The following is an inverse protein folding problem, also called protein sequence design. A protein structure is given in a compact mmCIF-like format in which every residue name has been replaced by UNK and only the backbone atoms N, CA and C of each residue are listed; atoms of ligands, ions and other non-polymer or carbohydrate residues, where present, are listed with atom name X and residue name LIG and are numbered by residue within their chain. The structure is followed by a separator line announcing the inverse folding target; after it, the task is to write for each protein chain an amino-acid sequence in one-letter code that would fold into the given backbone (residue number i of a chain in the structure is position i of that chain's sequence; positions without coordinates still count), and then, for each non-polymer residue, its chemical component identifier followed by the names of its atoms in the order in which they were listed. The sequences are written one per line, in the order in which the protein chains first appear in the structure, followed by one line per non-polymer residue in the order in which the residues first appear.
data_IF_535766594874
#
_entry.id   IF_535766594874
#
_cell.length_a   1.000
_cell.length_b   1.000
_cell.length_c   1.000
_cell.angle_alpha   90.00
_cell.angle_beta   90.00
_cell.angle_gamma   90.00
#
_symmetry.space_group_name_H-M   'P 1'
#
loop_
_entity.id
_entity.type
_entity.pdbx_description
1 polymer ?
#
# COMPACT_ATOMS: atom_id res chain seq x y z
N UNK A 1 -15.23 12.28 1.63
CA UNK A 1 -13.62 11.23 1.45
C UNK A 1 -13.99 10.20 1.22
N UNK A 2 -13.86 9.64 -0.12
CA UNK A 2 -13.74 7.87 -0.02
C UNK A 2 -12.63 7.23 0.49
N UNK A 3 -13.02 6.05 0.55
CA UNK A 3 -11.98 5.06 0.79
C UNK A 3 -10.80 5.02 -0.29
N UNK A 4 -10.87 5.29 -1.47
CA UNK A 4 -9.56 5.40 -2.26
C UNK A 4 -8.95 6.80 -2.03
N UNK A 5 -9.87 7.60 -1.53
CA UNK A 5 -8.59 9.00 -0.67
C UNK A 5 -8.39 8.74 -0.16
N UNK A 6 -8.44 8.11 0.76
CA UNK A 6 -8.03 7.90 2.11
C UNK A 6 -6.96 6.99 1.92
N UNK A 7 -7.28 5.62 1.26
CA UNK A 7 -6.29 4.99 1.12
C UNK A 7 -4.57 5.85 0.78
N UNK A 8 -5.15 6.44 -0.36
CA UNK A 8 -3.94 7.44 -1.16
C UNK A 8 -3.25 7.83 0.15
N UNK A 9 -3.86 9.15 0.63
CA UNK A 9 -3.34 10.12 2.03
C UNK A 9 -2.27 9.02 2.90
N UNK A 10 -3.74 7.89 2.60
CA UNK A 10 -2.83 7.26 4.16
C UNK A 10 -0.98 6.63 3.69
N UNK A 11 -1.31 5.94 2.70
CA UNK A 11 -0.12 5.09 1.84
C UNK A 11 1.01 6.33 1.52
N UNK A 12 1.15 7.14 1.21
CA UNK A 12 1.62 8.28 1.37
C UNK A 12 2.53 8.71 2.81
N UNK A 13 1.70 8.84 3.33
CA UNK A 13 2.11 8.92 4.85
C UNK A 13 3.11 7.85 5.35
N UNK A 14 2.52 6.12 4.60
CA UNK A 14 3.25 5.23 5.72
C UNK A 14 4.73 5.02 4.62
N UNK A 15 4.31 5.05 3.47
CA UNK A 15 5.86 5.18 2.29
C UNK A 15 6.74 6.43 2.64
N UNK A 16 6.27 7.87 3.51
CA UNK A 16 7.38 9.06 3.44
C UNK A 16 7.87 8.31 4.80
N UNK A 17 7.12 7.88 5.68
CA UNK A 17 7.70 7.52 7.32
C UNK A 17 8.74 6.19 6.79
N UNK A 18 8.63 5.70 6.32
CA UNK A 18 9.89 4.68 5.53
C UNK A 18 10.96 4.73 5.44
N UNK A 19 10.80 5.89 4.18
CA UNK A 19 11.69 6.73 3.56
C UNK A 19 12.31 7.67 3.97
N UNK A 20 12.09 8.01 5.03
CA UNK A 20 12.65 8.83 5.95
C UNK A 20 13.02 8.42 7.26
N UNK A 21 13.26 6.94 7.25
CA UNK A 21 13.77 5.92 8.44
C UNK A 21 13.11 5.84 9.91
N UNK A 22 12.30 6.35 9.52
CA UNK A 22 11.27 6.34 11.13
C UNK A 22 10.65 5.12 11.35
N UNK A 23 10.95 4.23 10.30
CA UNK A 23 10.48 2.85 10.63
C UNK A 23 8.99 2.30 10.05
N UNK A 24 8.30 1.28 10.65
CA UNK A 24 7.28 1.08 10.37
C UNK A 24 6.32 1.37 11.44
N UNK A 25 5.52 2.06 10.74
CA UNK A 25 3.97 2.74 11.32
C UNK A 25 2.88 1.54 11.48
N UNK A 26 2.79 -0.08 12.25
CA UNK A 26 1.77 -0.89 12.03
C UNK A 26 0.56 -0.24 12.36
N UNK A 27 -0.13 1.02 12.90
CA UNK A 27 -1.27 1.14 13.37
C UNK A 27 -1.59 1.98 11.80
N UNK A 28 -0.87 2.33 11.33
CA UNK A 28 -1.36 2.46 9.43
C UNK A 28 -1.30 1.68 9.03
N UNK A 29 -0.34 0.64 8.74
CA UNK A 29 -0.31 -0.58 7.71
C UNK A 29 -1.88 -1.01 8.35
N UNK A 30 -2.67 -1.30 9.14
CA UNK A 30 -3.56 -1.96 9.81
C UNK A 30 -4.63 -1.55 8.85
N UNK A 31 -4.64 0.19 8.62
CA UNK A 31 -5.78 0.59 8.00
C UNK A 31 -4.83 0.44 6.64
N UNK A 32 -4.43 0.71 6.23
CA UNK A 32 -4.20 0.53 4.66
C UNK A 32 -4.57 -0.93 4.39
N UNK A 33 -4.74 -1.74 5.12
CA UNK A 33 -5.09 -3.41 5.18
C UNK A 33 -6.79 -2.92 5.12
N UNK A 34 -7.05 -2.74 6.26
CA UNK A 34 -8.55 -2.68 6.01
C UNK A 34 -9.24 -2.00 5.02
N UNK A 35 -8.61 -0.78 4.47
CA UNK A 35 -9.19 0.21 3.49
C UNK A 35 -8.97 -0.52 1.66
N UNK A 36 -8.08 -1.45 1.68
CA UNK A 36 -7.87 -2.31 0.64
C UNK A 36 -9.11 -3.17 0.47
N UNK A 37 -9.50 -4.04 1.72
CA UNK A 37 -10.20 -4.63 1.96
C UNK A 37 -11.90 -4.60 1.48
N UNK A 38 -12.02 -2.86 2.23
CA UNK A 38 -13.33 -2.22 1.48
C UNK A 38 -13.28 -1.74 0.09
N UNK A 39 -12.23 -1.32 -0.03
CA UNK A 39 -11.81 -0.67 -1.60
C UNK A 39 -12.37 -2.36 -2.66
N UNK A 40 -11.80 -3.16 -1.98
CA UNK A 40 -12.72 -5.02 -2.37
C UNK A 40 -13.65 -4.97 -2.75
N UNK A 41 -14.65 -5.03 -2.17
CA UNK A 41 -16.13 -4.45 -1.92
C UNK A 41 -16.61 -2.95 -2.96
N UNK A 42 -16.19 -1.81 -2.48
CA UNK A 42 -16.19 -0.96 -3.49
C UNK A 42 -16.21 -1.12 -4.99
N UNK A 43 -15.32 -1.93 -5.05
CA UNK A 43 -14.97 -2.00 -7.03
C UNK A 43 -15.30 -3.68 -7.56
N UNK A 44 -16.16 -4.35 -6.61
CA UNK A 44 -16.10 -5.67 -6.94
C UNK A 44 -16.91 -5.87 -8.17
N UNK A 45 -17.46 -5.05 -8.76
CA UNK A 45 -18.42 -5.37 -10.25
C UNK A 45 -18.63 -4.31 -10.62
N UNK A 46 -16.98 -3.62 -11.03
CA UNK A 46 -16.61 -2.63 -12.19
C UNK A 46 -15.57 -2.94 -12.55
N UNK A 47 -15.74 -2.66 -13.54
CA UNK A 47 -14.56 -2.61 -14.95
C UNK A 47 -13.33 -1.97 -15.09
N UNK A 48 -13.69 -0.89 -14.59
CA UNK A 48 -12.76 0.15 -14.04
C UNK A 48 -12.45 0.79 -12.72
N UNK A 49 -11.45 0.95 -12.26
CA UNK A 49 -10.72 2.05 -11.21
C UNK A 49 -10.08 3.06 -11.96
N UNK A 50 -10.12 4.43 -10.69
CA UNK A 50 -9.90 5.80 -10.99
C UNK A 50 -8.08 5.66 -11.61
N UNK A 51 -7.70 6.56 -11.81
CA UNK A 51 -6.36 6.37 -12.48
C UNK A 51 -5.41 6.68 -11.18
N UNK A 52 -5.93 7.83 -10.42
CA UNK A 52 -5.04 8.03 -9.03
C UNK A 52 -4.63 6.58 -8.06
N UNK A 53 -5.75 5.98 -8.50
CA UNK A 53 -5.61 4.72 -7.82
C UNK A 53 -4.70 3.92 -8.12
N UNK A 54 -4.73 3.10 -9.62
CA UNK A 54 -4.22 2.81 -10.27
C UNK A 54 -2.34 3.40 -10.16
N UNK A 55 -2.63 4.53 -10.55
CA UNK A 55 -0.75 5.21 -10.31
C UNK A 55 -0.29 4.79 -9.17
N UNK A 56 -0.76 4.68 -7.76
CA UNK A 56 -0.54 4.63 -6.36
C UNK A 56 0.12 2.75 -6.53
N UNK A 57 -1.03 2.20 -7.27
CA UNK A 57 -0.56 0.73 -7.28
C UNK A 57 0.37 0.34 -7.70
N UNK A 58 0.93 1.20 -8.63
CA UNK A 58 1.91 0.42 -9.77
C UNK A 58 3.23 1.16 -8.64
N UNK A 59 3.43 1.86 -8.74
CA UNK A 59 4.27 2.52 -7.78
C UNK A 59 4.57 2.14 -6.48
N UNK A 60 3.73 1.57 -5.68
CA UNK A 60 3.82 0.80 -4.23
C UNK A 60 4.97 0.17 -3.69
N UNK A 61 4.99 -1.65 -4.77
CA UNK A 61 5.84 -2.03 -4.43
C UNK A 61 7.50 -1.49 -4.45
N UNK A 62 7.35 -0.90 -5.54
CA UNK A 62 9.00 -0.32 -5.95
C UNK A 62 9.26 0.98 -4.93
N UNK A 63 8.67 1.73 -4.70
CA UNK A 63 8.58 2.60 -3.32
C UNK A 63 9.11 2.02 -2.65
N UNK A 64 8.43 0.72 -1.63
CA UNK A 64 8.83 0.40 -0.33
C UNK A 64 10.25 -0.38 -0.64
N UNK A 65 9.75 -1.66 -1.61
CA UNK A 65 11.26 -2.14 -1.70
C UNK A 65 12.68 -0.96 -1.91
N UNK A 66 12.56 -0.37 -2.39
CA UNK A 66 13.62 0.67 -2.67
C UNK A 66 14.00 1.00 -1.50
N UNK A 67 13.17 2.36 -0.59
CA UNK A 67 13.64 2.39 1.03
C UNK A 67 14.00 0.90 2.01
N UNK A 68 13.47 -0.20 1.62
CA UNK A 68 13.86 -1.37 2.17
C UNK A 68 15.46 -1.23 2.19
N UNK A 69 15.71 -1.20 1.02
CA UNK A 69 17.40 -1.47 1.78
C UNK A 69 18.25 -0.81 2.02
N UNK A 70 17.98 0.62 2.98
CA UNK A 70 17.91 1.25 3.76
C UNK A 70 18.43 0.87 4.91
N UNK A 71 17.81 -0.05 5.56
CA UNK A 71 17.75 -0.56 6.76
C UNK A 71 18.19 -1.79 6.59
N UNK A 72 18.57 -2.12 8.33
CA UNK A 72 19.27 -3.82 8.56
C UNK A 72 18.00 -5.23 7.87
N UNK A 73 19.07 -6.09 7.65
CA UNK A 73 18.47 -7.47 7.11
C UNK A 73 16.80 -7.55 7.89
N UNK A 74 16.89 -7.85 9.33
CA UNK A 74 15.67 -7.84 9.47
C UNK A 74 14.41 -6.97 9.27
N UNK A 75 14.32 -5.60 9.48
CA UNK A 75 13.31 -4.32 8.92
C UNK A 75 13.37 -4.82 7.11
N UNK A 76 14.00 -5.34 6.66
CA UNK A 76 14.81 -5.01 4.90
C UNK A 76 12.96 -5.78 5.12
N UNK A 77 13.68 -7.18 5.77
CA UNK A 77 12.80 -8.46 4.88
C UNK A 77 11.24 -8.02 5.31
N UNK A 78 11.03 -7.46 6.43
CA UNK A 78 9.71 -6.80 7.07
C UNK A 78 9.10 -5.84 6.36
N UNK A 79 9.87 -5.01 5.10
CA UNK A 79 9.12 -3.92 4.61
C UNK A 79 9.09 -4.73 3.27
N UNK A 80 9.83 -5.53 2.96
CA UNK A 80 9.93 -6.16 1.35
C UNK A 80 8.25 -7.41 1.97
N UNK A 81 8.27 -7.83 2.97
CA UNK A 81 6.76 -8.29 2.79
C UNK A 81 5.75 -7.75 3.26
N UNK A 82 5.80 -6.78 3.52
CA UNK A 82 5.08 -5.83 3.79
C UNK A 82 4.36 -5.17 2.90
N UNK A 83 5.37 -4.94 1.54
CA UNK A 83 5.10 -4.71 0.56
C UNK A 83 4.10 -5.31 -0.45
N UNK A 84 5.05 -6.58 -0.70
CA UNK A 84 4.09 -7.99 -0.87
C UNK A 84 3.08 -7.86 -0.90
N UNK A 85 2.22 -8.06 0.69
CA UNK A 85 0.99 -7.97 0.95
C UNK A 85 0.60 -7.06 0.67
N UNK A 86 0.76 -5.78 0.59
CA UNK A 86 -0.16 -4.41 0.35
C UNK A 86 -0.25 -5.13 -1.46
N UNK A 87 0.59 -4.97 -2.26
CA UNK A 87 0.65 -5.60 -3.62
C UNK A 87 -0.26 -6.64 -4.14
N UNK A 88 -0.48 -7.87 -3.10
CA UNK A 88 -1.34 -8.75 -3.28
C UNK A 88 -2.86 -8.40 -3.03
N UNK A 89 -3.65 -7.75 -1.97
CA UNK A 89 -4.34 -6.93 -1.69
C UNK A 89 -5.11 -6.43 -2.83
N UNK A 90 -3.87 -4.83 -3.04
CA UNK A 90 -4.33 -4.58 -4.58
C UNK A 90 -4.55 -4.95 -5.66
N UNK A 91 -4.15 -6.40 -5.73
CA UNK A 91 -3.78 -7.24 -7.33
C UNK A 91 -5.61 -7.63 -7.37
N UNK A 92 -5.87 -8.06 -5.95
CA UNK A 92 -7.30 -8.82 -5.93
C UNK A 92 -8.83 -7.82 -6.56
N UNK A 93 -8.42 -6.30 -6.47
CA UNK A 93 -8.93 -5.08 -6.81
C UNK A 93 -8.72 -5.40 -7.98
N UNK A 94 -7.79 -5.25 -8.53
CA UNK A 94 -7.52 -5.07 -9.93
C UNK A 94 -8.02 -6.17 -10.98
N UNK A 95 -7.71 -7.31 -10.72
CA UNK A 95 -7.91 -8.34 -11.11
C UNK A 95 -9.37 -9.30 -10.97
N UNK A 96 -10.00 -8.63 -10.11
CA UNK A 96 -11.76 -9.42 -9.60
C UNK A 96 -12.89 -9.26 -11.10
#
# INVERSE_FOLDING_TARGET
MTNTDLFIEKFLQFDLQIREKAGIDYQLYDELLTLLYLMSIDYANQDVIPKKLADVFLDMWGALTSSADMYDKTMRDEINHIADNLCNKARNIVCS
#
